data_IF_188409579590
#
_entry.id   IF_188409579590
#
_cell.length_a   1.000
_cell.length_b   1.000
_cell.length_c   1.000
_cell.angle_alpha   90.00
_cell.angle_beta   90.00
_cell.angle_gamma   90.00
#
_symmetry.space_group_name_H-M   'P 1'
#
loop_
_entity.id
_entity.type
_entity.pdbx_description
1 polymer ?
#
# COMPACT_ATOMS: atom_id res chain seq x y z
N UNK A 1 -32.21 1.63 11.49
CA UNK A 1 -31.21 2.20 10.56
C UNK A 1 -29.93 1.86 10.11
N UNK A 2 -29.80 1.29 9.29
CA UNK A 2 -28.91 0.75 8.46
C UNK A 2 -27.72 1.50 8.49
N UNK A 3 -26.10 2.11 8.63
CA UNK A 3 -25.60 2.64 7.99
C UNK A 3 -24.49 1.72 6.99
N UNK A 4 -24.73 2.06 5.90
CA UNK A 4 -23.63 1.59 5.03
C UNK A 4 -22.17 1.48 5.09
N UNK A 5 -21.56 -0.03 5.37
CA UNK A 5 -20.16 0.08 5.27
C UNK A 5 -19.45 0.21 4.08
N UNK A 6 -18.71 1.07 4.08
CA UNK A 6 -17.56 1.33 2.83
C UNK A 6 -16.28 1.13 2.62
N UNK A 7 -15.54 0.79 1.65
CA UNK A 7 -14.22 0.53 1.47
C UNK A 7 -13.40 1.80 0.35
N UNK A 8 -12.80 1.64 0.86
CA UNK A 8 -11.76 2.84 -0.35
C UNK A 8 -10.50 1.80 -0.59
N UNK A 9 -10.11 1.94 -1.93
CA UNK A 9 -9.25 1.33 -2.19
C UNK A 9 -8.21 2.28 -3.23
N UNK A 10 -6.95 2.05 -3.51
CA UNK A 10 -5.79 2.45 -3.74
C UNK A 10 -5.20 1.54 -4.75
N UNK A 11 -5.10 1.76 -6.04
CA UNK A 11 -4.23 0.65 -6.43
C UNK A 11 -2.94 1.26 -7.90
N UNK A 12 -1.77 0.72 -7.66
CA UNK A 12 -1.12 1.47 -8.89
C UNK A 12 -0.29 0.31 -9.19
N UNK A 13 0.27 0.65 -10.40
CA UNK A 13 1.66 -0.23 -10.51
C UNK A 13 2.95 0.83 -10.92
N UNK A 14 4.04 0.18 -9.91
CA UNK A 14 5.01 0.88 -9.84
C UNK A 14 6.34 0.50 -10.20
N UNK A 15 7.40 1.09 -10.61
CA UNK A 15 8.61 0.53 -11.29
C UNK A 15 9.73 1.33 -10.55
N UNK A 16 10.63 0.84 -10.10
CA UNK A 16 12.16 1.13 -9.80
C UNK A 16 13.64 0.36 -10.10
N UNK A 17 14.58 0.94 -9.99
CA UNK A 17 15.56 0.63 -10.17
C UNK A 17 16.64 0.38 -8.44
N UNK A 18 17.33 -0.67 -8.48
CA UNK A 18 18.39 -0.07 -7.37
C UNK A 18 19.65 0.26 -8.24
N UNK A 19 20.54 0.96 -7.21
CA UNK A 19 22.20 1.78 -7.49
C UNK A 19 22.90 1.13 -6.58
N UNK A 20 23.44 -0.35 -7.50
CA UNK A 20 24.68 -0.80 -6.06
C UNK A 20 24.06 -1.39 -5.02
N UNK A 21 24.15 -1.05 -3.84
CA UNK A 21 23.28 -1.22 -2.39
C UNK A 21 22.05 -0.52 -2.28
N UNK A 22 21.95 0.73 -2.81
CA UNK A 22 20.83 1.30 -2.75
C UNK A 22 19.77 1.18 -3.41
N UNK A 23 18.33 1.09 -2.64
CA UNK A 23 17.06 0.80 -3.00
C UNK A 23 16.17 1.89 -3.21
N UNK A 24 14.97 2.02 -3.80
CA UNK A 24 14.25 3.20 -3.78
C UNK A 24 12.98 2.54 -3.02
N UNK A 25 12.31 3.44 -2.20
CA UNK A 25 11.18 2.86 -1.58
C UNK A 25 10.21 3.32 -1.97
N UNK A 26 9.12 2.73 -2.18
CA UNK A 26 7.63 3.12 -3.04
C UNK A 26 6.21 2.86 -2.34
N UNK A 27 5.36 3.56 -2.68
CA UNK A 27 3.71 2.75 -1.89
C UNK A 27 2.52 4.10 -2.26
N UNK A 28 2.01 3.49 -2.08
CA UNK A 28 0.17 3.84 -2.27
C UNK A 28 -0.44 4.21 -0.82
N UNK A 29 -1.10 5.25 -0.66
CA UNK A 29 -1.95 5.63 0.61
C UNK A 29 -3.04 6.11 0.57
N UNK A 30 -3.85 6.03 1.75
CA UNK A 30 -5.03 6.53 2.06
C UNK A 30 -5.31 7.23 3.05
N UNK A 31 -6.10 7.71 3.15
CA UNK A 31 -6.71 8.62 4.49
C UNK A 31 -5.52 9.44 4.96
N UNK A 32 -4.60 10.38 3.86
CA UNK A 32 -3.85 11.35 4.15
C UNK A 32 -2.58 11.18 4.84
N UNK A 33 -2.11 11.85 5.18
CA UNK A 33 -0.71 12.11 5.43
C UNK A 33 -0.78 11.21 6.56
N UNK A 34 -1.28 10.82 7.90
CA UNK A 34 -1.25 10.27 8.98
C UNK A 34 -2.45 9.23 8.78
N UNK A 35 -2.51 8.95 7.86
CA UNK A 35 -3.34 7.60 7.40
C UNK A 35 -2.37 6.40 7.16
N UNK A 36 -2.82 5.35 6.15
CA UNK A 36 -2.20 4.29 5.63
C UNK A 36 -1.06 4.51 4.47
N UNK A 37 -0.47 3.23 4.57
CA UNK A 37 0.94 3.83 3.67
C UNK A 37 1.19 2.10 3.62
N UNK A 38 1.02 2.40 2.60
CA UNK A 38 1.83 0.57 1.85
C UNK A 38 2.84 0.64 1.02
N UNK A 39 4.27 0.46 1.44
CA UNK A 39 5.30 0.35 1.02
C UNK A 39 5.96 -0.69 0.52
N UNK A 40 6.76 -1.07 -0.40
CA UNK A 40 7.64 -1.69 -0.46
C UNK A 40 9.09 -1.14 -0.14
N UNK A 41 10.05 -1.76 0.73
CA UNK A 41 11.17 -1.31 1.62
C UNK A 41 12.40 -2.52 0.80
N UNK A 42 12.71 -2.24 -0.40
CA UNK A 42 13.22 -3.69 -0.59
C UNK A 42 15.02 -3.87 0.16
N UNK A 43 15.12 -2.48 0.83
CA UNK A 43 16.86 -2.81 1.44
C UNK A 43 16.03 -3.33 3.06
N UNK A 44 15.63 -3.48 3.53
CA UNK A 44 14.90 -3.96 4.44
C UNK A 44 14.34 -5.75 4.11
N UNK A 45 14.35 -5.71 3.04
CA UNK A 45 13.59 -7.01 2.32
C UNK A 45 11.97 -7.40 2.55
N UNK A 46 11.37 -6.02 2.92
CA UNK A 46 9.43 -6.12 3.60
C UNK A 46 9.11 -5.35 2.61
N UNK A 47 7.82 -5.72 2.83
CA UNK A 47 6.73 -4.57 2.71
C UNK A 47 6.11 -4.17 4.21
N UNK A 48 6.08 -2.79 4.03
CA UNK A 48 5.25 -2.65 5.44
C UNK A 48 4.00 -1.77 5.17
N UNK A 49 3.52 -2.02 6.17
CA UNK A 49 1.86 -0.88 6.61
C UNK A 49 2.29 -0.07 7.74
N UNK A 50 2.26 1.34 7.50
CA UNK A 50 2.45 2.50 7.89
C UNK A 50 1.25 2.86 8.28
N UNK A 51 0.64 3.07 9.94
CA UNK A 51 -0.12 4.56 9.86
C UNK A 51 0.59 5.19 10.60
N UNK A 52 0.13 7.05 9.33
CA UNK A 52 1.04 7.94 10.20
C UNK A 52 3.04 7.35 9.53
N UNK A 53 3.86 7.93 10.84
CA UNK A 53 5.13 7.55 10.45
C UNK A 53 5.28 5.78 11.13
N UNK A 54 4.52 5.14 11.83
CA UNK A 54 4.67 3.75 12.40
C UNK A 54 4.43 2.96 11.50
N UNK A 55 5.65 1.47 12.22
CA UNK A 55 5.15 0.61 11.05
C UNK A 55 4.21 -0.12 11.91
N UNK A 56 3.02 -0.62 11.50
CA UNK A 56 1.90 -1.63 12.14
C UNK A 56 1.99 -2.92 12.08
N UNK A 57 2.65 -3.23 10.28
CA UNK A 57 2.40 -4.49 9.89
C UNK A 57 3.52 -4.45 9.21
N UNK A 58 4.10 -5.73 8.46
CA UNK A 58 5.63 -6.20 8.28
C UNK A 58 5.41 -7.49 8.13
N UNK A 59 5.76 -7.55 6.57
CA UNK A 59 6.11 -8.77 5.95
C UNK A 59 7.34 -9.12 4.95
N UNK A 60 7.87 -10.28 5.08
CA UNK A 60 9.49 -10.28 4.30
C UNK A 60 9.07 -10.10 2.76
N UNK A 61 9.39 -9.78 2.13
CA UNK A 61 9.75 -9.76 0.09
C UNK A 61 10.84 -9.39 -0.25
N UNK A 62 11.16 -10.40 -1.19
CA UNK A 62 12.36 -9.47 -2.16
C UNK A 62 12.01 -9.42 -3.44
N UNK A 63 12.63 -8.36 -3.46
CA UNK A 63 12.63 -7.38 -5.15
C UNK A 63 14.30 -6.90 -5.54
N UNK A 64 14.14 -7.29 -6.62
CA UNK A 64 15.93 -6.96 -7.16
C UNK A 64 16.44 -5.99 -7.87
N UNK A 65 15.02 -4.70 -8.23
CA UNK A 65 14.57 -3.99 -8.95
C UNK A 65 14.64 -4.23 -10.45
N UNK A 66 14.33 -3.54 -11.21
CA UNK A 66 14.13 -2.99 -13.11
C UNK A 66 12.96 -3.94 -13.18
N UNK A 67 11.57 -4.06 -12.02
CA UNK A 67 10.86 -5.34 -12.47
C UNK A 67 9.13 -4.24 -12.32
N UNK A 68 8.27 -4.31 -13.06
CA UNK A 68 7.33 -3.54 -12.45
C UNK A 68 6.67 -4.28 -11.55
N UNK A 69 5.83 -3.62 -10.27
CA UNK A 69 5.07 -4.22 -8.78
C UNK A 69 3.17 -3.81 -9.41
N UNK A 70 2.75 -4.16 -8.84
CA UNK A 70 1.48 -3.89 -8.38
C UNK A 70 1.16 -3.91 -7.20
N UNK A 71 1.01 -2.49 -6.56
CA UNK A 71 0.21 -2.67 -5.19
C UNK A 71 -1.11 -2.39 -5.24
N UNK A 72 -1.60 -3.22 -4.11
CA UNK A 72 -2.96 -2.20 -3.69
C UNK A 72 -3.39 -2.29 -2.52
N UNK A 73 -4.24 -0.78 -1.95
CA UNK A 73 -4.24 -1.13 -0.53
C UNK A 73 -5.80 -0.77 -0.10
N UNK A 74 -6.33 -1.53 0.74
CA UNK A 74 -8.17 -1.12 0.77
C UNK A 74 -8.20 -0.78 2.67
N UNK A 75 -8.61 0.14 2.72
CA UNK A 75 -8.86 0.54 4.09
C UNK A 75 -10.79 0.39 4.24
N UNK A 76 -11.36 -0.89 4.93
CA UNK A 76 -12.85 -0.88 5.04
C UNK A 76 -13.18 -1.37 6.26
N UNK A 77 -14.70 -0.64 6.25
CA UNK A 77 -15.35 -1.07 7.91
C UNK A 77 -15.46 -2.95 7.76
N UNK A 78 -15.15 -3.31 8.46
CA UNK A 78 -15.41 -5.07 8.58
C UNK A 78 -16.42 -5.27 10.34
N UNK A 79 -16.71 -4.14 10.72
CA UNK A 79 -17.58 -4.32 11.86
C UNK A 79 -18.23 -2.81 11.97
N UNK A 80 -19.05 -3.02 13.49
CA UNK A 80 -19.54 -1.62 14.08
C UNK A 80 -18.17 -0.64 14.69
N UNK A 81 -17.40 -1.67 15.14
CA UNK A 81 -16.42 -0.48 16.05
C UNK A 81 -15.09 -1.75 15.40
N UNK A 82 -15.21 -2.03 13.79
CA UNK A 82 -13.59 -2.53 13.23
C UNK A 82 -13.70 -2.16 11.81
N UNK A 83 -12.25 -1.74 11.42
CA UNK A 83 -12.14 -1.40 10.26
C UNK A 83 -10.79 -2.28 9.86
N UNK A 84 -10.68 -2.73 8.57
CA UNK A 84 -9.41 -3.71 7.79
C UNK A 84 -8.81 -3.28 7.38
N UNK A 85 -7.42 -2.82 7.08
CA UNK A 85 -6.57 -2.13 6.23
C UNK A 85 -5.47 -3.48 5.58
N UNK A 86 -5.93 -3.77 4.63
CA UNK A 86 -5.01 -4.70 3.76
C UNK A 86 -4.50 -4.52 2.37
N UNK A 87 -3.07 -4.91 2.57
CA UNK A 87 -2.27 -4.77 1.12
C UNK A 87 -2.19 -5.65 0.63
N UNK A 88 -2.02 -5.79 -1.04
CA UNK A 88 -1.50 -6.67 -2.09
C UNK A 88 -0.27 -6.40 -2.56
N UNK A 89 0.59 -6.83 -2.73
CA UNK A 89 1.91 -6.41 -3.66
C UNK A 89 2.42 -7.55 -4.74
N UNK A 90 2.03 -7.84 -5.88
CA UNK A 90 2.69 -8.75 -6.68
C UNK A 90 3.23 -8.50 -8.00
N UNK A 91 3.61 -9.06 -8.81
CA UNK A 91 4.83 -8.74 -9.90
C UNK A 91 3.56 -8.41 -11.00
N UNK A 92 3.54 -6.98 -11.84
CA UNK A 92 2.84 -7.25 -12.52
C UNK A 92 3.04 -7.98 -13.96
N UNK A 93 1.81 -8.37 -14.91
CA UNK A 93 1.56 -9.75 -15.27
C UNK A 93 1.12 -10.87 -15.02
N UNK A 94 1.25 -10.93 -13.54
CA UNK A 94 0.96 -11.85 -12.99
C UNK A 94 -0.50 -11.48 -12.46
N UNK A 95 -1.02 -12.98 -11.76
CA UNK A 95 -2.92 -13.01 -11.49
C UNK A 95 -2.20 -11.83 -10.07
N UNK A 96 -3.39 -11.51 -9.32
CA UNK A 96 -3.45 -10.94 -8.37
C UNK A 96 -3.27 -11.80 -7.00
N UNK A 97 -3.22 -11.42 -6.12
CA UNK A 97 -3.30 -12.72 -4.92
C UNK A 97 -4.77 -12.75 -4.59
N UNK A 98 -5.23 -13.77 -3.97
CA UNK A 98 -6.51 -14.10 -3.48
C UNK A 98 -6.40 -13.57 -2.40
N UNK A 99 -5.71 -13.40 -1.66
CA UNK A 99 -5.59 -12.77 -0.08
C UNK A 99 -4.63 -12.18 0.32
N UNK A 100 -4.81 -11.23 1.10
CA UNK A 100 -3.84 -10.05 1.45
C UNK A 100 -2.62 -10.34 1.45
N UNK A 101 -1.46 -9.52 1.26
CA UNK A 101 -0.42 -9.94 1.61
C UNK A 101 0.09 -9.39 3.32
N UNK A 102 -0.30 -8.32 3.48
CA UNK A 102 -0.46 -8.10 4.42
C UNK A 102 -1.74 -7.43 5.42
N UNK A 103 -1.78 -7.37 6.15
CA UNK A 103 -3.07 -6.91 6.94
C UNK A 103 -2.65 -6.08 8.31
N UNK A 104 -3.45 -5.24 8.77
CA UNK A 104 -3.96 -4.59 10.01
C UNK A 104 -5.19 -4.07 10.33
N UNK A 105 -5.50 -4.29 11.92
CA UNK A 105 -7.13 -4.06 12.25
C UNK A 105 -7.20 -2.88 12.88
N UNK A 106 -8.06 -2.14 13.25
CA UNK A 106 -8.47 -0.81 13.85
C UNK A 106 -9.80 -0.70 14.76
N UNK A 107 -9.62 -0.62 15.37
CA UNK A 107 -10.63 -0.09 16.63
C UNK A 107 -11.62 1.06 16.12
N UNK A 108 -10.67 2.38 15.47
CA UNK A 108 -11.20 3.14 15.76
C UNK A 108 -11.56 3.53 14.31
N UNK A 109 -12.48 4.86 13.75
CA UNK A 109 -12.86 4.47 12.68
C UNK A 109 -11.08 5.86 12.10
N UNK A 110 -10.67 5.88 10.24
CA UNK A 110 -9.53 5.88 10.13
C UNK A 110 -9.86 7.75 9.70
N UNK A 111 -8.96 8.15 9.94
CA UNK A 111 -8.80 9.75 9.69
C UNK A 111 -9.46 9.97 8.26
N UNK A 112 -9.79 11.30 7.98
CA UNK A 112 -10.73 11.52 6.94
C UNK A 112 -9.44 11.85 6.69
N UNK A 113 -8.67 12.16 4.69
CA UNK A 113 -8.08 12.53 3.96
C UNK A 113 -7.63 11.80 2.23
N UNK A 114 -6.66 12.18 1.69
CA UNK A 114 -6.46 12.01 0.39
C UNK A 114 -5.89 11.07 -0.05
N UNK A 115 -6.01 10.59 -0.83
CA UNK A 115 -5.11 9.21 -1.55
C UNK A 115 -4.22 9.93 -1.78
N UNK A 116 -2.64 8.95 -1.94
CA UNK A 116 -1.63 9.37 -2.12
C UNK A 116 -0.59 8.71 -2.52
N UNK A 117 0.29 8.62 -4.00
CA UNK A 117 1.61 7.74 -4.25
C UNK A 117 2.79 8.51 -3.19
N UNK A 118 3.90 7.43 -3.06
CA UNK A 118 4.90 7.79 -2.10
C UNK A 118 5.84 7.21 -2.68
N UNK A 119 7.44 8.03 -2.72
CA UNK A 119 8.47 7.22 -3.18
C UNK A 119 9.74 8.46 -2.67
N UNK A 120 10.93 7.37 -2.74
CA UNK A 120 12.10 7.74 -2.00
C UNK A 120 13.08 7.14 -2.73
N UNK A 121 13.55 7.60 -3.68
CA UNK A 121 14.06 7.12 -5.06
C UNK A 121 16.15 8.03 -4.24
N UNK A 122 16.41 6.55 -3.49
CA UNK A 122 17.46 6.74 -2.30
C UNK A 122 18.87 6.17 -3.63
N UNK A 123 18.33 5.52 -4.69
CA UNK A 123 19.22 4.67 -5.39
C UNK A 123 19.99 5.88 -6.59
N UNK A 124 18.82 7.05 -6.45
CA UNK A 124 19.46 8.05 -7.73
C UNK A 124 18.43 8.13 -9.08
N UNK A 125 17.57 7.22 -9.33
CA UNK A 125 17.45 6.71 -10.36
C UNK A 125 15.73 7.12 -10.00
N UNK A 126 14.78 7.32 -11.15
CA UNK A 126 13.16 7.61 -11.32
C UNK A 126 12.61 6.10 -10.62
N UNK A 127 11.41 7.07 -10.16
CA UNK A 127 10.20 6.05 -9.97
C UNK A 127 9.57 6.09 -11.22
N UNK A 128 9.09 5.39 -11.38
CA UNK A 128 8.03 5.08 -12.18
C UNK A 128 6.24 4.86 -11.53
N UNK A 129 5.42 5.65 -12.16
CA UNK A 129 4.01 5.27 -11.27
C UNK A 129 3.14 5.20 -12.38
N UNK A 130 2.24 4.06 -12.53
CA UNK A 130 1.24 3.92 -13.80
C UNK A 130 0.28 3.37 -13.25
N UNK A 131 -1.43 3.44 -13.77
CA UNK A 131 -2.42 2.76 -13.66
C UNK A 131 -2.91 3.21 -12.35
N UNK A 132 -2.82 4.33 -11.77
CA UNK A 132 -3.37 4.84 -10.49
C UNK A 132 -4.92 4.93 -10.44
N UNK A 133 -5.37 4.20 -9.58
CA UNK A 133 -6.95 3.72 -9.69
C UNK A 133 -7.38 4.05 -7.94
N UNK A 134 -8.19 4.88 -7.56
CA UNK A 134 -8.47 5.35 -6.64
C UNK A 134 -10.55 4.86 -6.48
N UNK A 135 -10.17 3.84 -5.50
CA UNK A 135 -12.07 3.60 -5.83
C UNK A 135 -12.93 3.61 -4.51
N UNK A 136 -14.20 4.02 -4.27
CA UNK A 136 -14.91 3.77 -2.98
C UNK A 136 -15.92 2.98 -3.81
N UNK A 137 -15.90 1.33 -3.08
CA UNK A 137 -16.61 0.69 -2.96
C UNK A 137 -17.28 0.46 -1.79
N UNK A 138 -18.99 0.60 -2.56
CA UNK A 138 -20.02 0.18 -1.57
C UNK A 138 -20.63 -0.99 -1.11
N UNK A 139 -20.29 -1.40 -0.03
CA UNK A 139 -20.92 -2.99 0.74
C UNK A 139 -22.33 -2.53 1.19
#
# INVERSE_FOLDING_TARGET
FFKQKTAYEISARMFGTKKGRRFPVFGVALNGVNGYRLQVAPAKRAIELLKGSAVVAKVPFRWGGGEWLRLSLRVEQTGDTEWTVSGKVWADGKPAPAKPTITHKEAKEPRKGKPSIWGSPYSGTPIRYDDVVVKKIAK
#
